data_IF_093246527310
#
_entry.id   IF_093246527310
#
_cell.length_a   1.000
_cell.length_b   1.000
_cell.length_c   1.000
_cell.angle_alpha   90.00
_cell.angle_beta   90.00
_cell.angle_gamma   90.00
#
_symmetry.space_group_name_H-M   'P 1'
#
loop_
_entity.id
_entity.type
_entity.pdbx_description
1 polymer ?
#
# COMPACT_ATOMS: atom_id res chain seq x y z
N UNK A 1 4.92 19.16 -10.98
CA UNK A 1 5.57 19.48 -9.83
C UNK A 1 6.66 19.84 -9.98
N UNK A 2 6.64 21.33 -9.90
CA UNK A 2 8.39 22.16 -9.54
C UNK A 2 8.98 21.41 -9.08
N UNK A 3 10.13 20.79 -9.25
CA UNK A 3 11.59 20.45 -8.38
C UNK A 3 12.01 21.59 -8.01
N UNK A 4 12.79 21.63 -7.02
CA UNK A 4 14.28 22.94 -6.72
C UNK A 4 15.28 21.75 -6.55
N UNK A 5 16.23 22.58 -6.98
CA UNK A 5 17.58 21.68 -6.81
C UNK A 5 18.67 22.64 -5.55
N UNK A 6 18.33 21.96 -4.80
CA UNK A 6 19.23 22.43 -3.64
C UNK A 6 20.48 21.92 -3.80
N UNK A 7 21.47 23.02 -3.27
CA UNK A 7 22.85 22.49 -3.24
C UNK A 7 23.24 21.35 -1.80
N UNK A 8 23.95 20.26 -2.53
CA UNK A 8 24.49 18.94 -1.86
C UNK A 8 23.16 18.00 -1.75
N UNK A 9 21.40 18.27 -1.83
CA UNK A 9 20.58 17.35 -1.91
C UNK A 9 19.92 17.26 -2.50
N UNK A 10 20.75 17.36 -3.88
CA UNK A 10 19.66 17.34 -5.74
C UNK A 10 18.33 17.85 -5.56
N UNK A 11 17.51 17.19 -6.74
CA UNK A 11 16.15 17.55 -6.27
C UNK A 11 15.27 17.12 -5.67
N UNK A 12 14.21 18.61 -4.94
CA UNK A 12 13.64 18.33 -4.24
C UNK A 12 12.38 18.92 -4.51
N UNK A 13 10.88 17.86 -3.86
CA UNK A 13 9.54 18.19 -4.14
C UNK A 13 8.96 18.86 -3.38
N UNK A 14 8.34 19.54 -3.39
CA UNK A 14 7.24 19.99 -2.04
C UNK A 14 5.99 18.85 -1.76
N UNK A 15 5.23 18.82 -0.90
CA UNK A 15 4.82 17.73 -0.46
C UNK A 15 3.23 18.64 -0.66
N UNK A 16 2.34 17.61 -1.67
CA UNK A 16 0.99 18.58 -1.79
C UNK A 16 0.26 18.67 -0.20
N UNK A 17 0.59 17.50 0.28
CA UNK A 17 -0.20 17.80 1.87
C UNK A 17 0.30 18.75 2.81
N UNK A 18 1.40 18.86 3.13
CA UNK A 18 1.41 19.84 3.55
C UNK A 18 3.11 20.37 2.92
N UNK A 19 3.21 21.42 2.46
CA UNK A 19 4.22 22.82 2.22
C UNK A 19 5.04 23.32 2.85
N UNK A 20 5.77 22.15 3.94
CA UNK A 20 6.86 22.62 4.52
C UNK A 20 7.25 21.13 4.68
N UNK A 21 6.71 20.24 4.07
CA UNK A 21 7.48 18.79 3.94
C UNK A 21 8.31 19.14 2.32
N UNK A 22 9.59 19.11 2.02
CA UNK A 22 10.37 18.99 1.21
C UNK A 22 11.53 17.88 1.33
N UNK A 23 11.36 17.11 -0.24
CA UNK A 23 11.53 16.08 -0.37
C UNK A 23 12.09 15.38 -1.74
N UNK A 24 13.15 14.79 -1.41
CA UNK A 24 13.97 13.89 -2.53
C UNK A 24 12.74 13.63 -3.34
N UNK A 25 13.11 13.69 -4.78
CA UNK A 25 11.97 13.18 -5.89
C UNK A 25 12.24 11.15 -5.89
N UNK A 26 13.26 10.81 -5.19
CA UNK A 26 12.61 9.50 -5.48
C UNK A 26 12.22 8.97 -3.98
N UNK A 27 12.14 9.51 -3.17
CA UNK A 27 11.56 9.63 -1.79
C UNK A 27 10.40 9.86 -1.67
N UNK A 28 9.79 10.58 -2.34
CA UNK A 28 8.25 11.47 -2.63
C UNK A 28 7.24 10.42 -2.92
N UNK A 29 7.16 9.33 -3.54
CA UNK A 29 6.16 8.16 -3.30
C UNK A 29 6.18 7.39 -2.15
N UNK A 30 7.36 7.12 -1.24
CA UNK A 30 7.00 6.40 -0.09
C UNK A 30 6.42 7.35 0.70
N UNK A 31 6.81 8.92 0.58
CA UNK A 31 6.23 10.02 1.46
C UNK A 31 4.88 10.02 1.33
N UNK A 32 3.98 9.89 0.46
CA UNK A 32 2.90 10.60 0.08
C UNK A 32 2.25 9.13 0.39
N UNK A 33 2.32 8.30 0.49
CA UNK A 33 1.43 6.52 1.18
C UNK A 33 1.23 7.22 2.90
N UNK A 34 2.69 7.63 3.25
CA UNK A 34 2.51 8.13 4.93
C UNK A 34 1.85 9.10 5.13
N UNK A 35 1.97 10.19 4.16
CA UNK A 35 1.87 11.89 4.33
C UNK A 35 -0.23 11.80 4.12
N UNK A 36 -0.88 11.05 3.11
CA UNK A 36 -1.88 10.79 3.11
C UNK A 36 -2.90 10.18 4.10
N UNK A 37 -2.01 9.38 4.66
CA UNK A 37 -3.02 8.70 6.21
C UNK A 37 -2.57 9.82 7.59
N UNK A 38 -2.06 10.83 7.42
CA UNK A 38 -1.75 12.24 8.53
C UNK A 38 -2.74 12.75 8.20
N UNK A 39 -2.95 13.03 6.50
CA UNK A 39 -3.80 14.35 6.49
C UNK A 39 -5.43 13.58 5.58
N UNK A 40 -6.39 12.49 6.36
CA UNK A 40 -7.56 11.85 5.75
C UNK A 40 -8.69 13.34 5.63
N UNK A 41 -8.26 14.28 6.15
CA UNK A 41 -9.61 15.23 5.69
C UNK A 41 -8.82 16.64 4.34
N UNK A 42 -7.44 15.96 3.81
CA UNK A 42 -7.31 17.00 2.66
C UNK A 42 -8.25 16.38 1.84
N UNK A 43 -8.53 17.66 0.78
CA UNK A 43 -9.61 17.47 -0.17
C UNK A 43 -8.57 17.16 -1.35
N UNK A 44 -7.38 16.14 -1.53
CA UNK A 44 -6.28 15.86 -2.28
C UNK A 44 -6.63 14.23 -3.05
N UNK A 45 -6.90 14.20 -4.02
CA UNK A 45 -7.21 12.88 -4.85
C UNK A 45 -5.94 12.16 -5.66
N UNK A 46 -5.93 10.88 -5.97
CA UNK A 46 -4.84 10.57 -6.76
C UNK A 46 -5.47 10.44 -7.91
N UNK A 47 -4.40 10.79 -9.28
CA UNK A 47 -4.84 10.71 -10.66
C UNK A 47 -5.08 8.78 -11.24
N UNK A 48 -5.90 8.69 -12.11
CA UNK A 48 -6.65 7.64 -12.36
C UNK A 48 -5.37 6.95 -13.59
N UNK A 49 -4.76 7.93 -14.03
CA UNK A 49 -3.39 7.83 -14.63
C UNK A 49 -2.42 7.20 -14.27
N UNK A 50 -1.60 7.98 -12.86
CA UNK A 50 -0.63 7.54 -12.44
C UNK A 50 -1.02 8.10 -10.77
N UNK A 51 -0.67 6.81 -10.09
CA UNK A 51 -1.36 7.01 -8.53
C UNK A 51 0.53 7.57 -8.21
N UNK A 52 1.36 8.37 -8.96
CA UNK A 52 1.94 9.41 -7.82
C UNK A 52 1.69 10.80 -7.80
N UNK A 53 0.53 10.78 -8.87
CA UNK A 53 -0.07 12.44 -9.04
C UNK A 53 -1.12 12.73 -7.83
N UNK A 54 -0.52 13.13 -6.99
CA UNK A 54 -1.69 13.66 -6.12
C UNK A 54 -1.90 15.43 -6.54
N UNK A 55 -3.41 15.50 -6.67
CA UNK A 55 -3.90 16.41 -7.07
C UNK A 55 -5.18 17.30 -5.84
N UNK A 56 -5.02 18.34 -6.00
CA UNK A 56 -6.35 18.93 -5.51
C UNK A 56 -7.92 18.43 -6.03
N UNK A 57 -8.87 18.19 -5.31
CA UNK A 57 -9.94 17.46 -5.67
C UNK A 57 -10.76 18.25 -7.05
N UNK A 58 -10.47 19.90 -6.72
CA UNK A 58 -10.98 20.88 -7.58
C UNK A 58 -10.43 20.84 -9.27
N UNK A 59 -8.97 20.59 -8.81
CA UNK A 59 -8.22 20.43 -10.08
C UNK A 59 -7.95 19.14 -10.74
N UNK A 60 -8.70 18.45 -10.15
CA UNK A 60 -8.54 16.91 -10.74
C UNK A 60 -9.13 16.83 -12.12
N UNK A 61 -10.68 17.86 -12.81
CA UNK A 61 -10.80 18.03 -14.00
C UNK A 61 -9.96 18.56 -14.78
N UNK A 62 -9.33 19.36 -14.52
CA UNK A 62 -8.43 19.79 -15.16
C UNK A 62 -7.23 19.09 -15.70
N UNK A 63 -6.47 18.40 -14.75
CA UNK A 63 -5.37 17.43 -15.01
C UNK A 63 -6.00 16.32 -15.48
N UNK A 64 -7.18 15.29 -15.62
CA UNK A 64 -7.01 14.49 -16.50
C UNK A 64 -7.19 14.54 -18.01
N UNK A 65 -7.54 16.10 -18.57
CA UNK A 65 -7.37 16.67 -19.95
C UNK A 65 -5.52 17.12 -19.99
N UNK A 66 -4.86 17.14 -19.06
CA UNK A 66 -3.58 17.86 -19.29
C UNK A 66 -2.57 17.10 -18.82
N UNK A 67 -2.90 15.29 -18.37
CA UNK A 67 -2.24 14.41 -17.74
C UNK A 67 -1.23 13.87 -18.56
N UNK A 68 0.64 14.54 -18.31
CA UNK A 68 1.44 13.79 -19.25
C UNK A 68 1.33 12.12 -19.16
N UNK A 69 0.75 11.43 -18.58
CA UNK A 69 0.69 10.10 -18.64
C UNK A 69 -0.77 9.64 -18.88
N UNK A 70 -0.98 9.95 -19.36
CA UNK A 70 -2.57 10.04 -20.55
C UNK A 70 -2.38 8.85 -21.66
N UNK A 71 -1.17 9.85 -22.43
CA UNK A 71 -0.28 8.97 -23.67
C UNK A 71 0.10 7.75 -23.73
N UNK A 72 0.38 7.01 -22.18
CA UNK A 72 0.61 5.80 -22.19
C UNK A 72 -0.62 4.59 -22.31
N UNK A 73 -1.54 5.34 -21.29
CA UNK A 73 -2.78 4.53 -21.17
C UNK A 73 -2.99 4.37 -21.95
N UNK A 74 -3.35 5.23 -23.37
CA UNK A 74 -3.73 5.42 -24.78
C UNK A 74 -2.94 4.48 -25.34
N UNK A 75 -1.90 4.50 -25.57
CA UNK A 75 -0.95 3.55 -26.07
C UNK A 75 -1.33 2.42 -25.59
N UNK A 76 -1.12 1.68 -24.55
CA UNK A 76 -1.55 0.34 -24.29
C UNK A 76 -3.05 0.33 -24.43
N UNK A 77 -3.97 1.15 -24.05
CA UNK A 77 -5.54 0.69 -24.57
C UNK A 77 -5.64 0.33 -26.09
N UNK A 78 -5.10 1.45 -26.73
CA UNK A 78 -5.39 1.64 -28.90
C UNK A 78 -3.80 1.72 -28.93
N UNK A 79 -3.35 0.14 -28.98
CA UNK A 79 -2.48 -0.12 -30.13
C UNK A 79 -2.26 -0.23 -31.39
N UNK A 80 -2.08 0.96 -32.03
CA UNK A 80 -1.84 1.40 -33.11
C UNK A 80 -1.25 -0.01 -33.76
N UNK A 81 -1.75 -0.45 -34.78
CA UNK A 81 -1.09 -1.77 -35.18
C UNK A 81 0.22 -1.34 -35.98
N UNK A 82 1.42 -1.52 -35.52
CA UNK A 82 2.65 -1.31 -36.24
C UNK A 82 3.10 -2.83 -35.94
N UNK A 83 2.53 -3.96 -36.26
CA UNK A 83 2.96 -5.16 -36.52
C UNK A 83 4.12 -5.85 -35.40
N UNK A 84 4.16 -5.38 -34.29
CA UNK A 84 5.08 -5.84 -33.44
C UNK A 84 4.75 -5.46 -31.70
N UNK A 85 4.04 -5.37 -31.63
CA UNK A 85 3.34 -6.24 -30.02
C UNK A 85 2.16 -7.38 -30.32
N UNK A 86 3.44 -8.46 -29.92
CA UNK A 86 3.01 -9.49 -29.86
C UNK A 86 2.56 -9.84 -28.13
N UNK A 87 1.02 -9.85 -27.62
CA UNK A 87 0.89 -10.08 -26.15
C UNK A 87 0.84 -11.74 -26.49
N UNK A 88 1.72 -11.81 -25.22
CA UNK A 88 1.85 -13.12 -24.84
C UNK A 88 0.51 -14.07 -24.83
N UNK A 89 0.18 -14.81 -25.21
CA UNK A 89 -1.12 -15.97 -25.13
C UNK A 89 -1.72 -15.98 -23.39
N UNK A 90 -2.63 -15.76 -23.29
CA UNK A 90 -3.55 -15.74 -22.16
C UNK A 90 -3.78 -17.27 -21.88
N UNK A 91 -2.69 -18.38 -21.97
CA UNK A 91 -1.93 -19.56 -21.21
C UNK A 91 -1.56 -19.58 -20.06
N UNK A 92 -2.58 -19.69 -18.86
CA UNK A 92 -2.23 -19.41 -17.94
C UNK A 92 -1.44 -21.38 -17.51
N UNK A 93 -0.29 -21.48 -17.09
CA UNK A 93 0.52 -22.88 -16.92
C UNK A 93 0.02 -22.88 -15.37
N UNK A 94 -0.01 -24.13 -14.94
CA UNK A 94 0.10 -24.92 -14.26
C UNK A 94 0.77 -26.44 -14.04
N UNK A 95 1.75 -26.70 -13.08
CA UNK A 95 2.38 -27.80 -12.65
C UNK A 95 1.18 -28.64 -12.69
N UNK A 96 1.53 -29.64 -13.09
CA UNK A 96 0.87 -31.51 -12.94
C UNK A 96 2.43 -31.90 -12.56
N UNK A 97 2.05 -33.30 -11.71
CA UNK A 97 3.47 -34.26 -11.61
C UNK A 97 3.62 -34.81 -12.90
N UNK A 98 3.24 -34.77 -13.81
CA UNK A 98 3.62 -34.89 -15.19
C UNK A 98 4.81 -33.98 -16.03
N UNK A 99 4.78 -32.70 -15.32
CA UNK A 99 5.46 -31.62 -15.55
C UNK A 99 4.66 -30.34 -16.20
N UNK A 100 5.41 -29.53 -16.62
CA UNK A 100 4.46 -27.93 -16.38
C UNK A 100 3.93 -27.62 -17.98
N UNK A 101 2.74 -27.86 -18.18
CA UNK A 101 1.78 -28.21 -19.14
C UNK A 101 0.97 -27.09 -19.30
N UNK A 102 1.28 -26.26 -20.41
CA UNK A 102 0.21 -25.82 -21.23
C UNK A 102 -1.08 -26.10 -21.43
N UNK A 103 -2.11 -25.39 -20.77
CA UNK A 103 -3.77 -26.02 -20.97
C UNK A 103 -4.11 -27.52 -20.92
N UNK A 104 -3.89 -28.03 -19.53
CA UNK A 104 -4.34 -29.32 -18.39
C UNK A 104 -5.88 -29.25 -17.79
N UNK A 105 -6.86 -29.73 -17.78
CA UNK A 105 -8.17 -29.84 -17.09
C UNK A 105 -7.65 -29.97 -15.74
N UNK A 106 -8.26 -29.41 -15.00
CA UNK A 106 -7.97 -29.23 -13.72
C UNK A 106 -8.75 -30.91 -12.88
N UNK A 107 -7.58 -31.53 -12.73
CA UNK A 107 -7.63 -32.78 -12.21
C UNK A 107 -8.08 -32.86 -10.38
N UNK A 108 -9.26 -33.16 -10.22
CA UNK A 108 -9.87 -33.26 -9.16
C UNK A 108 -9.84 -34.53 -8.32
N UNK A 109 -8.82 -34.47 -7.48
CA UNK A 109 -8.49 -35.75 -6.28
C UNK A 109 -9.18 -35.86 -5.56
N UNK A 110 -9.61 -36.87 -5.99
CA UNK A 110 -10.63 -37.52 -4.32
C UNK A 110 -9.96 -37.50 -2.92
N UNK A 111 -10.63 -36.62 -2.39
CA UNK A 111 -9.93 -36.45 -1.02
C UNK A 111 -9.71 -37.57 -0.47
N UNK A 112 -8.36 -38.09 0.43
CA UNK A 112 -7.92 -39.11 1.38
C UNK A 112 -9.23 -38.96 2.65
N UNK A 113 -9.14 -40.36 3.25
CA UNK A 113 -9.67 -40.61 4.21
C UNK A 113 -8.75 -40.72 5.29
N UNK A 114 -8.55 -39.19 5.55
CA UNK A 114 -7.53 -38.79 6.75
C UNK A 114 -8.80 -38.21 8.10
N UNK A 115 -8.93 -38.84 8.85
CA UNK A 115 -9.62 -38.11 10.19
C UNK A 115 -9.26 -37.44 10.89
N UNK A 116 -8.23 -36.77 10.41
CA UNK A 116 -7.96 -35.67 11.09
C UNK A 116 -7.73 -34.09 10.63
N UNK A 117 -8.94 -33.75 10.05
CA UNK A 117 -9.32 -32.34 9.26
C UNK A 117 -8.99 -31.30 10.01
N UNK A 118 -7.98 -29.93 9.65
CA UNK A 118 -7.30 -29.22 10.41
C UNK A 118 -8.76 -28.41 10.19
N UNK A 119 -9.35 -28.23 9.38
CA UNK A 119 -10.54 -27.36 9.53
C UNK A 119 -11.76 -27.93 10.30
N UNK A 120 -11.39 -28.66 11.10
CA UNK A 120 -12.90 -28.72 12.26
C UNK A 120 -12.29 -28.18 13.68
N UNK A 121 -11.45 -27.79 13.46
CA UNK A 121 -10.92 -26.30 14.62
C UNK A 121 -11.33 -25.11 14.24
N UNK A 122 -12.70 -25.08 15.23
CA UNK A 122 -13.29 -23.71 15.55
C UNK A 122 -12.45 -22.41 16.11
N UNK A 123 -11.14 -22.27 16.69
CA UNK A 123 -10.65 -21.53 17.26
C UNK A 123 -10.81 -20.21 16.89
N UNK A 124 -11.27 -19.03 17.54
CA UNK A 124 -11.05 -17.69 16.92
C UNK A 124 -9.77 -17.44 16.98
N UNK A 125 -9.57 -16.41 15.46
CA UNK A 125 -8.78 -15.91 14.52
C UNK A 125 -7.66 -15.45 15.84
N UNK A 126 -6.83 -15.57 15.91
CA UNK A 126 -5.58 -14.94 16.91
C UNK A 126 -5.36 -13.34 16.22
N UNK A 127 -5.78 -12.23 17.36
CA UNK A 127 -5.73 -10.88 16.67
C UNK A 127 -4.05 -10.39 17.29
N UNK A 128 -3.09 -10.30 16.80
CA UNK A 128 -1.91 -9.92 17.46
C UNK A 128 -2.38 -8.32 18.01
N UNK A 129 -2.97 -7.50 17.42
CA UNK A 129 -3.67 -6.24 18.14
C UNK A 129 -3.80 -6.37 19.17
N UNK A 130 -4.54 -6.71 19.27
CA UNK A 130 -5.83 -7.54 20.93
C UNK A 130 -4.23 -8.09 22.01
N UNK A 131 -3.85 -9.24 21.60
CA UNK A 131 -2.41 -9.55 22.27
C UNK A 131 -1.26 -8.69 23.07
N UNK A 132 -1.08 -7.40 21.61
CA UNK A 132 -0.07 -6.53 22.11
C UNK A 132 -0.64 -5.54 22.94
N UNK A 133 -1.56 -5.61 23.04
CA UNK A 133 -2.71 -4.42 23.86
C UNK A 133 -2.77 -4.77 25.24
N UNK A 134 -3.01 -5.79 25.61
CA UNK A 134 -2.84 -6.76 27.38
C UNK A 134 -1.52 -7.02 27.92
N UNK A 135 -0.71 -7.60 26.62
CA UNK A 135 0.50 -7.92 27.21
C UNK A 135 1.67 -6.75 27.27
N UNK A 136 3.13 -6.73 28.02
CA UNK A 136 4.28 -5.96 27.88
C UNK A 136 4.68 -5.71 26.63
N UNK A 137 3.92 -5.72 25.06
CA UNK A 137 4.85 -5.23 24.11
C UNK A 137 4.40 -3.99 23.92
N UNK A 138 6.23 -3.19 23.65
CA UNK A 138 6.23 -2.15 22.89
C UNK A 138 5.30 -1.93 21.92
N UNK A 139 4.50 -0.75 21.93
CA UNK A 139 3.65 -0.54 20.66
C UNK A 139 4.35 0.93 19.86
N UNK A 140 3.69 1.25 18.98
CA UNK A 140 4.20 2.68 18.35
C UNK A 140 2.94 3.05 17.51
N UNK A 141 3.16 4.18 17.38
CA UNK A 141 1.92 5.62 16.98
C UNK A 141 1.97 5.75 15.55
N UNK A 142 2.01 4.59 14.67
CA UNK A 142 2.02 5.12 12.57
C UNK A 142 1.18 5.62 12.60
N UNK A 143 1.44 6.62 11.51
CA UNK A 143 0.70 7.15 10.80
C UNK A 143 0.23 8.41 11.42
N UNK A 144 0.22 8.95 12.66
CA UNK A 144 -0.64 10.01 13.48
C UNK A 144 -0.01 11.27 13.55
N UNK A 145 -0.47 12.25 13.43
CA UNK A 145 -0.03 13.31 13.60
C UNK A 145 0.40 13.80 15.13
N UNK A 146 1.34 14.55 15.07
CA UNK A 146 2.78 15.32 16.35
C UNK A 146 1.78 14.86 17.64
N UNK A 147 0.60 15.60 17.58
CA UNK A 147 -0.14 15.49 19.28
C UNK A 147 -1.04 14.42 19.29
N UNK A 148 -1.96 13.45 18.17
CA UNK A 148 -2.15 11.94 18.48
C UNK A 148 -0.82 11.13 19.06
N UNK A 149 0.68 11.37 18.42
CA UNK A 149 1.33 10.68 19.05
C UNK A 149 1.54 10.66 20.17
N UNK A 150 1.70 12.12 20.56
CA UNK A 150 2.39 12.62 21.77
C UNK A 150 1.24 11.96 22.63
N UNK A 151 -0.22 12.24 22.73
CA UNK A 151 -0.75 11.46 23.61
C UNK A 151 -1.00 9.63 23.33
N UNK A 152 -0.57 9.03 22.01
CA UNK A 152 -0.53 7.79 22.56
C UNK A 152 0.83 7.05 23.08
N UNK A 153 2.11 7.55 23.12
CA UNK A 153 3.26 7.65 23.69
C UNK A 153 2.93 7.54 25.54
N UNK A 154 1.94 9.17 25.90
CA UNK A 154 1.61 9.26 27.16
C UNK A 154 1.08 8.02 27.42
N UNK A 155 -0.31 7.71 26.91
CA UNK A 155 -1.09 6.78 27.74
C UNK A 155 -0.48 5.16 27.24
N UNK A 156 0.35 5.13 26.67
CA UNK A 156 1.32 3.67 26.52
C UNK A 156 2.01 3.59 27.75
N UNK A 157 2.77 4.98 28.23
CA UNK A 157 3.76 4.95 29.29
C UNK A 157 3.00 4.49 30.51
N UNK A 158 1.31 4.70 30.96
CA UNK A 158 0.33 4.31 31.90
C UNK A 158 0.28 2.72 32.02
N UNK A 159 -0.32 2.91 30.39
CA UNK A 159 -0.12 1.19 30.33
C UNK A 159 0.69 0.44 30.31
N UNK A 160 1.42 0.56 30.59
CA UNK A 160 3.23 -0.18 30.71
C UNK A 160 3.61 -0.42 31.69
N UNK A 161 3.30 0.22 32.85
CA UNK A 161 3.44 1.08 34.38
C UNK A 161 1.52 0.04 34.52
N UNK A 162 0.64 0.08 34.06
CA UNK A 162 -0.28 -0.64 34.76
C UNK A 162 0.10 -2.31 34.80
N UNK A 163 0.58 -2.85 33.26
CA UNK A 163 1.03 -4.38 32.99
C UNK A 163 2.23 -4.55 33.87
N UNK A 164 3.35 -4.02 34.42
CA UNK A 164 3.93 -4.22 35.22
C UNK A 164 3.65 -4.60 36.72
N UNK A 165 2.45 -3.59 37.08
CA UNK A 165 2.41 -3.69 38.21
C UNK A 165 1.57 -5.28 38.87
N UNK A 166 0.28 -5.53 37.67
CA UNK A 166 -0.19 -6.75 37.36
C UNK A 166 0.53 -7.99 37.11
N UNK A 167 1.95 -8.39 36.71
CA UNK A 167 3.12 -9.23 36.71
C UNK A 167 3.95 -9.20 37.76
N UNK A 168 3.57 -8.39 38.95
CA UNK A 168 4.68 -8.68 40.17
C UNK A 168 4.11 -9.30 41.24
#
# INVERSE_FOLDING_TARGET
MAGYDVPNYGTVLECPYNKSHLIATERMQKHLIRCRRQYPNAKIVECRFNTAHHVPEQELSLHLKQCPFRAHVDTFMFPVSNEKTTCPPDTGYYGTNEGMQVAGKLTTMAPAPDEENWDDMDAPAYNPAVYCAQNPVIRKAMHKTASKKRQFYDDEQFRMAELRKQNL
#
